data_IF_698750882696
#
_entry.id   IF_698750882696
#
_cell.length_a   1.000
_cell.length_b   1.000
_cell.length_c   1.000
_cell.angle_alpha   90.00
_cell.angle_beta   90.00
_cell.angle_gamma   90.00
#
_symmetry.space_group_name_H-M   'P 1'
#
loop_
_entity.id
_entity.type
_entity.pdbx_description
1 polymer ?
#
# COMPACT_ATOMS: atom_id res chain seq x y z
N UNK A 1 12.92 3.98 4.82
CA UNK A 1 12.71 2.73 4.37
C UNK A 1 11.21 2.72 5.02
N UNK A 2 10.51 2.96 3.36
CA UNK A 2 8.91 3.20 2.99
C UNK A 2 7.79 1.74 4.12
N UNK A 3 8.46 0.93 3.69
CA UNK A 3 7.74 -0.27 4.16
C UNK A 3 7.48 -0.46 6.21
N UNK A 4 8.50 0.10 6.41
CA UNK A 4 8.50 0.56 8.03
C UNK A 4 7.90 1.30 8.64
N UNK A 5 7.47 2.25 8.07
CA UNK A 5 6.74 3.27 8.33
C UNK A 5 5.39 2.75 7.76
N UNK A 6 4.95 2.27 6.93
CA UNK A 6 4.08 1.98 7.05
C UNK A 6 3.30 0.75 7.65
N UNK A 7 4.38 -0.21 7.54
CA UNK A 7 4.03 -1.24 8.72
C UNK A 7 3.10 -0.50 10.18
N UNK A 8 4.11 0.04 10.87
CA UNK A 8 3.79 1.08 11.98
C UNK A 8 2.47 1.99 11.98
N UNK A 9 2.29 1.99 10.82
CA UNK A 9 0.99 2.95 10.49
C UNK A 9 0.08 1.56 10.53
N UNK A 10 -0.07 0.46 10.23
CA UNK A 10 -1.10 -0.09 9.84
C UNK A 10 -1.08 -0.90 11.08
N UNK A 11 -0.22 -0.77 12.22
CA UNK A 11 -0.41 -1.74 13.48
C UNK A 11 -1.22 -0.73 14.56
N UNK A 12 -1.29 0.49 14.09
CA UNK A 12 -2.01 1.47 15.02
C UNK A 12 -3.30 1.69 14.39
N UNK A 13 -4.01 0.54 13.54
CA UNK A 13 -5.08 1.14 12.50
C UNK A 13 -6.05 -0.38 13.31
N UNK A 14 -7.52 -0.27 13.18
CA UNK A 14 -8.32 -1.25 13.77
C UNK A 14 -8.48 -2.32 12.47
N UNK A 15 -8.84 -3.15 13.09
CA UNK A 15 -8.88 -4.54 11.76
C UNK A 15 -10.40 -3.83 11.16
N UNK A 16 -10.54 -4.37 10.02
CA UNK A 16 -11.60 -4.12 9.13
C UNK A 16 -11.78 -2.71 8.40
N UNK A 17 -10.54 -1.83 9.22
CA UNK A 17 -10.53 -0.97 8.08
C UNK A 17 -9.66 -0.23 7.47
N UNK A 18 -9.93 0.13 6.61
CA UNK A 18 -9.01 0.98 5.00
C UNK A 18 -8.06 1.70 5.43
N UNK A 19 -6.74 1.76 4.54
CA UNK A 19 -6.11 2.27 4.81
C UNK A 19 -5.29 2.72 3.55
N UNK A 20 -5.02 3.95 3.24
CA UNK A 20 -4.89 4.32 1.94
C UNK A 20 -2.96 4.76 1.91
N UNK A 21 -2.55 4.08 0.96
CA UNK A 21 -0.63 4.54 1.01
C UNK A 21 -0.39 5.10 0.01
N UNK A 22 -0.06 5.95 -0.36
CA UNK A 22 1.17 6.79 -1.39
C UNK A 22 2.25 6.05 -1.85
N UNK A 23 2.89 5.53 -3.04
CA UNK A 23 3.51 4.99 -3.38
C UNK A 23 4.10 5.68 -4.59
N UNK A 24 5.32 5.62 -4.73
CA UNK A 24 5.96 6.04 -5.69
C UNK A 24 7.16 5.51 -6.21
N UNK A 25 7.61 4.66 -7.14
CA UNK A 25 8.91 4.39 -7.75
C UNK A 25 8.60 2.87 -7.86
N UNK A 26 9.50 2.06 -8.52
CA UNK A 26 9.16 0.45 -9.02
C UNK A 26 9.25 0.11 -7.75
N UNK A 27 10.07 -0.07 -6.80
CA UNK A 27 10.89 -0.51 -5.70
C UNK A 27 9.59 -0.73 -4.68
N UNK A 28 8.78 0.95 -4.09
CA UNK A 28 7.63 0.50 -3.14
C UNK A 28 6.63 0.12 -4.09
N UNK A 29 6.39 0.50 -5.32
CA UNK A 29 5.57 -0.41 -6.15
C UNK A 29 5.56 -2.13 -6.19
N UNK A 30 6.44 -2.46 -6.10
CA UNK A 30 6.34 -3.95 -6.50
C UNK A 30 6.65 -4.57 -4.73
N UNK A 31 7.68 -4.29 -3.76
CA UNK A 31 8.13 -4.34 -2.18
C UNK A 31 6.37 -4.21 -1.58
N UNK A 32 5.76 -3.06 -1.53
CA UNK A 32 4.55 -2.52 -0.26
C UNK A 32 3.81 -3.45 -0.71
N UNK A 33 2.62 -3.69 -1.90
CA UNK A 33 1.76 -4.78 -1.97
C UNK A 33 2.31 -6.43 -1.41
N UNK A 34 3.32 -6.95 -2.01
CA UNK A 34 3.76 -7.98 -1.15
C UNK A 34 3.84 -8.05 0.38
N UNK A 35 4.77 -7.26 0.94
CA UNK A 35 4.29 -7.35 2.33
C UNK A 35 3.46 -6.46 2.72
N UNK A 36 2.52 -6.30 2.31
CA UNK A 36 1.09 -6.07 3.19
C UNK A 36 0.35 -7.13 3.21
N UNK A 37 0.46 -7.99 1.98
CA UNK A 37 -0.28 -9.48 1.67
C UNK A 37 0.57 -10.37 2.40
N UNK A 38 1.69 -10.43 2.76
CA UNK A 38 2.19 -11.82 3.68
C UNK A 38 2.21 -11.45 5.18
N UNK A 39 1.86 -9.62 5.46
CA UNK A 39 1.28 -9.77 6.72
C UNK A 39 -0.27 -10.25 7.04
N UNK A 40 -0.96 -10.34 6.03
CA UNK A 40 -2.33 -10.50 5.40
C UNK A 40 -3.54 -9.87 5.93
N UNK A 41 -2.76 -8.40 5.42
CA UNK A 41 -3.97 -7.58 5.30
C UNK A 41 -4.77 -7.91 3.51
N UNK A 42 -6.15 -7.45 3.37
CA UNK A 42 -5.98 -7.34 1.98
C UNK A 42 -6.03 -6.21 0.94
N UNK A 43 -5.80 -6.19 -0.25
CA UNK A 43 -5.29 -5.40 -1.33
C UNK A 43 -6.69 -5.09 -1.65
N UNK A 44 -7.34 -3.62 -1.57
CA UNK A 44 -8.46 -3.47 -2.31
C UNK A 44 -8.00 -3.23 -3.81
N UNK A 45 -7.35 -1.82 -3.79
CA UNK A 45 -7.05 -1.65 -5.22
C UNK A 45 -5.94 -0.95 -4.74
N UNK A 46 -4.36 -0.88 -6.20
CA UNK A 46 -3.83 -0.40 -6.48
C UNK A 46 -3.61 0.50 -7.87
N UNK A 47 -3.87 2.14 -7.96
CA UNK A 47 -4.22 2.50 -9.13
C UNK A 47 -3.35 3.61 -9.22
N UNK A 48 -2.95 3.81 -10.56
CA UNK A 48 -2.33 4.80 -10.40
C UNK A 48 -2.71 6.44 -10.09
N UNK A 49 -2.23 7.62 -9.78
CA UNK A 49 -2.50 8.72 -9.65
C UNK A 49 -2.76 9.63 -10.85
N UNK A 50 -2.05 9.32 -11.48
CA UNK A 50 -2.03 9.80 -13.13
C UNK A 50 -1.86 8.57 -14.26
N UNK A 51 -2.98 8.17 -14.48
CA UNK A 51 -3.19 7.21 -15.65
C UNK A 51 -2.29 6.96 -16.58
N UNK A 52 -1.86 8.63 -16.94
CA UNK A 52 -1.49 8.56 -18.14
C UNK A 52 0.29 9.68 -18.03
N UNK A 53 0.84 9.01 -16.61
CA UNK A 53 1.85 9.29 -16.15
C UNK A 53 2.77 7.85 -16.29
N UNK A 54 4.23 7.89 -16.12
CA UNK A 54 5.28 6.44 -16.13
C UNK A 54 4.60 5.31 -15.14
N UNK A 55 5.02 4.58 -15.44
CA UNK A 55 4.51 2.83 -14.98
C UNK A 55 4.93 3.49 -13.45
N UNK A 56 5.90 3.74 -13.18
CA UNK A 56 6.82 4.09 -11.50
C UNK A 56 6.28 5.19 -10.36
N UNK A 57 5.23 5.84 -11.37
CA UNK A 57 4.94 7.15 -10.86
C UNK A 57 4.01 6.87 -9.32
N UNK A 58 3.20 8.06 -9.33
CA UNK A 58 2.69 7.81 -7.67
C UNK A 58 1.24 7.27 -8.08
N UNK A 59 1.63 6.23 -7.30
CA UNK A 59 0.40 5.39 -6.91
C UNK A 59 -0.06 5.39 -5.42
N UNK A 60 -1.84 5.12 -5.62
CA UNK A 60 -2.10 4.94 -4.28
C UNK A 60 -2.76 3.79 -4.04
N UNK A 61 -2.84 2.95 -3.17
CA UNK A 61 -2.34 1.32 -2.32
C UNK A 61 -3.14 2.20 -1.62
N UNK A 62 -4.87 1.00 -1.59
CA UNK A 62 -5.86 0.91 -0.77
C UNK A 62 -5.83 -0.57 -0.40
N UNK A 63 -6.09 -0.39 1.06
CA UNK A 63 -5.81 -1.63 1.60
C UNK A 63 -6.96 -2.07 2.55
N UNK A 64 -7.24 -3.03 3.03
CA UNK A 64 -8.30 -3.46 4.06
C UNK A 64 -7.08 -4.01 5.42
N UNK A 65 -7.24 -3.70 6.60
CA UNK A 65 -6.79 -4.42 7.76
C UNK A 65 -7.45 -5.35 8.21
N UNK A 66 -6.56 -6.64 8.37
CA UNK A 66 -7.13 -8.08 8.10
C UNK A 66 -7.91 -7.84 9.85
N UNK A 67 -9.01 -8.72 9.93
CA UNK A 67 -9.74 -8.78 11.08
C UNK A 67 -8.81 -9.39 12.59
#
# INVERSE_FOLDING_TARGET
MTFVRTKLLLEKMRPGERAEVRLQGAEPLDNVPKSVREIGHTIVSLTPEDPNGPADGPHRLVLKIKD
#
